data_IF_869512975932
#
_entry.id   IF_869512975932
#
_cell.length_a   1.000
_cell.length_b   1.000
_cell.length_c   1.000
_cell.angle_alpha   90.00
_cell.angle_beta   90.00
_cell.angle_gamma   90.00
#
_symmetry.space_group_name_H-M   'P 1'
#
loop_
_entity.id
_entity.type
_entity.pdbx_description
1 polymer ?
#
# COMPACT_ATOMS: atom_id res chain seq x y z
N UNK A 1 2.86 3.04 -49.79
CA UNK A 1 2.47 2.15 -49.53
C UNK A 1 2.99 1.31 -48.23
N UNK A 2 1.37 0.86 -47.53
CA UNK A 2 1.67 0.30 -45.69
C UNK A 2 3.03 -0.33 -45.51
N UNK A 3 3.88 0.13 -45.00
CA UNK A 3 3.83 -0.32 -43.40
C UNK A 3 3.76 -1.62 -43.15
N UNK A 4 4.88 -2.46 -42.60
CA UNK A 4 4.81 -3.48 -41.10
C UNK A 4 5.63 -3.18 -40.77
N UNK A 5 5.39 -2.37 -39.68
CA UNK A 5 5.94 -2.49 -38.04
C UNK A 5 6.08 -3.80 -37.82
N UNK A 6 7.05 -4.45 -37.45
CA UNK A 6 6.54 -5.64 -36.14
C UNK A 6 6.91 -5.07 -34.87
N UNK A 7 5.32 -5.43 -34.18
CA UNK A 7 5.41 -4.66 -32.45
C UNK A 7 5.78 -5.68 -32.57
N UNK A 8 7.34 -6.74 -31.97
CA UNK A 8 7.27 -7.20 -30.47
C UNK A 8 6.84 -6.48 -29.50
N UNK A 9 5.03 -6.89 -29.24
CA UNK A 9 4.41 -6.78 -27.77
C UNK A 9 5.25 -7.75 -26.70
N UNK A 10 5.73 -6.95 -25.59
CA UNK A 10 6.62 -6.87 -24.78
C UNK A 10 5.64 -7.15 -23.56
N UNK A 11 5.09 -8.52 -23.53
CA UNK A 11 3.95 -9.01 -22.48
C UNK A 11 4.60 -9.49 -21.09
N UNK A 12 4.47 -8.22 -20.13
CA UNK A 12 4.88 -8.38 -18.64
C UNK A 12 3.96 -9.27 -18.16
N UNK A 13 4.77 -9.97 -17.08
CA UNK A 13 4.18 -10.88 -15.82
C UNK A 13 3.35 -10.23 -15.01
N UNK A 14 1.62 -11.13 -14.93
CA UNK A 14 0.63 -10.39 -14.31
C UNK A 14 0.87 -11.51 -12.91
N UNK A 15 0.90 -12.69 -13.03
CA UNK A 15 0.64 -13.27 -11.51
C UNK A 15 0.69 -14.87 -12.11
N UNK A 16 1.19 -15.62 -10.88
CA UNK A 16 0.87 -17.11 -11.05
C UNK A 16 -0.43 -17.66 -10.67
N UNK A 17 -1.23 -19.18 -11.31
CA UNK A 17 -2.37 -19.36 -11.29
C UNK A 17 -2.56 -20.45 -11.37
N UNK A 18 -3.54 -21.82 -10.45
CA UNK A 18 -3.98 -22.87 -10.71
C UNK A 18 -3.48 -23.64 -12.40
N UNK A 19 -2.93 -24.38 -12.67
CA UNK A 19 -2.95 -24.69 -14.34
C UNK A 19 -3.63 -25.49 -14.02
N UNK A 20 -4.71 -25.44 -15.33
CA UNK A 20 -5.73 -26.61 -15.97
C UNK A 20 -5.32 -27.83 -16.20
N UNK A 21 -4.45 -27.95 -16.91
CA UNK A 21 -4.12 -28.94 -17.17
C UNK A 21 -3.08 -30.08 -16.42
N UNK A 22 -2.31 -29.57 -15.62
CA UNK A 22 -1.50 -30.59 -14.81
C UNK A 22 -2.29 -30.25 -12.85
N UNK A 23 -2.99 -29.59 -12.59
CA UNK A 23 -3.72 -29.22 -11.42
C UNK A 23 -2.71 -28.45 -10.29
N UNK A 24 -1.63 -28.06 -10.90
CA UNK A 24 -0.80 -27.32 -10.18
C UNK A 24 -1.32 -26.38 -10.05
N UNK A 25 -0.78 -25.87 -8.35
CA UNK A 25 -1.59 -24.43 -7.72
C UNK A 25 -1.02 -23.41 -8.22
N UNK A 26 0.11 -23.67 -8.69
CA UNK A 26 0.78 -21.98 -8.75
C UNK A 26 1.83 -21.80 -9.80
N UNK A 27 1.43 -23.07 -11.01
CA UNK A 27 2.59 -23.08 -12.05
C UNK A 27 2.26 -22.63 -13.45
N UNK A 28 1.37 -22.00 -13.67
CA UNK A 28 0.41 -21.09 -14.51
C UNK A 28 0.82 -19.71 -14.21
N UNK A 29 1.85 -18.84 -15.62
CA UNK A 29 1.60 -17.58 -15.20
C UNK A 29 1.11 -16.88 -16.33
N UNK A 30 0.42 -15.97 -16.14
CA UNK A 30 -0.45 -14.99 -16.27
C UNK A 30 0.32 -14.04 -17.24
N UNK A 31 0.33 -13.64 -18.64
CA UNK A 31 0.81 -11.83 -18.73
C UNK A 31 -0.32 -10.84 -19.11
N UNK A 32 0.19 -9.69 -19.83
CA UNK A 32 -0.51 -8.73 -19.90
C UNK A 32 -1.45 -9.06 -20.87
N UNK A 33 -1.32 -9.47 -21.93
CA UNK A 33 -1.28 -10.06 -22.91
C UNK A 33 -2.70 -11.38 -23.40
N UNK A 34 -3.09 -11.29 -21.48
CA UNK A 34 -3.62 -12.55 -21.48
C UNK A 34 -3.06 -13.68 -21.70
N UNK A 35 -2.11 -14.44 -22.23
CA UNK A 35 -1.07 -15.44 -22.46
C UNK A 35 -1.05 -15.69 -21.46
N UNK A 36 -1.21 -17.22 -20.98
CA UNK A 36 -0.68 -18.33 -20.19
C UNK A 36 0.58 -18.89 -20.31
N UNK A 37 1.14 -19.50 -19.42
CA UNK A 37 2.62 -20.49 -20.04
C UNK A 37 2.71 -21.20 -18.23
N UNK A 38 2.71 -22.40 -18.39
CA UNK A 38 3.13 -23.72 -17.65
C UNK A 38 4.09 -24.17 -17.50
N UNK A 39 4.93 -23.56 -16.22
CA UNK A 39 6.18 -23.85 -15.64
C UNK A 39 6.71 -25.36 -15.37
N UNK A 40 5.62 -25.89 -14.68
CA UNK A 40 5.44 -27.59 -14.32
C UNK A 40 4.97 -28.52 -15.84
N UNK A 41 4.19 -28.16 -16.55
CA UNK A 41 3.73 -29.26 -17.68
C UNK A 41 4.06 -28.44 -18.88
N UNK A 42 3.88 -27.39 -19.43
CA UNK A 42 4.78 -26.62 -20.53
C UNK A 42 2.94 -26.65 -21.47
N UNK A 43 2.04 -26.50 -20.42
CA UNK A 43 0.70 -25.98 -20.93
C UNK A 43 0.58 -24.65 -21.30
N UNK A 44 0.06 -24.02 -22.58
CA UNK A 44 0.20 -22.64 -23.02
C UNK A 44 -1.62 -22.08 -23.22
N UNK A 45 -1.84 -21.14 -22.80
CA UNK A 45 -3.19 -20.45 -23.44
C UNK A 45 -2.98 -18.92 -24.35
N UNK A 46 -3.32 -19.05 -25.31
CA UNK A 46 -3.10 -17.71 -25.92
C UNK A 46 -4.27 -16.69 -25.38
N UNK A 47 -4.10 -15.58 -25.64
CA UNK A 47 -4.76 -14.24 -24.87
C UNK A 47 -4.82 -14.01 -25.76
N UNK A 48 -6.38 -13.20 -26.04
CA UNK A 48 -7.21 -13.14 -26.63
C UNK A 48 -7.67 -11.55 -26.81
N UNK A 49 -7.25 -10.50 -25.78
CA UNK A 49 -7.78 -9.25 -25.84
C UNK A 49 -7.10 -8.78 -23.74
N UNK A 50 -6.01 -7.41 -24.08
CA UNK A 50 -5.13 -7.01 -23.48
C UNK A 50 -6.31 -6.82 -21.99
N UNK A 51 -5.62 -7.22 -20.96
CA UNK A 51 -6.05 -6.98 -19.76
C UNK A 51 -5.60 -5.47 -19.28
N UNK A 52 -6.75 -4.51 -18.90
CA UNK A 52 -6.65 -3.34 -18.58
C UNK A 52 -5.70 -3.65 -17.02
N UNK A 53 -4.73 -3.23 -16.72
CA UNK A 53 -3.89 -3.82 -15.35
C UNK A 53 -4.12 -2.18 -14.81
N UNK A 54 -4.98 -2.58 -14.12
CA UNK A 54 -5.09 -1.06 -12.51
C UNK A 54 -3.95 -1.05 -11.72
N UNK A 55 -3.24 -0.24 -11.83
CA UNK A 55 -1.86 0.55 -11.03
C UNK A 55 -1.63 -0.35 -9.79
N UNK A 56 -1.06 -1.45 -9.43
CA UNK A 56 -0.97 -2.50 -8.58
C UNK A 56 0.24 -1.93 -8.27
N UNK A 57 0.98 -0.99 -7.44
CA UNK A 57 2.15 -0.86 -7.00
C UNK A 57 2.63 -1.70 -6.82
N UNK A 58 4.10 -2.56 -7.21
CA UNK A 58 4.84 -3.69 -6.34
C UNK A 58 4.98 -4.33 -4.97
N UNK A 59 4.79 -5.12 -5.16
CA UNK A 59 5.12 -5.78 -3.57
C UNK A 59 3.52 -5.57 -2.43
N UNK A 60 2.46 -6.95 -2.56
CA UNK A 60 1.60 -7.07 -1.67
C UNK A 60 1.16 -5.98 -0.59
N UNK A 61 1.26 -4.24 -1.61
CA UNK A 61 0.98 -3.41 -0.42
C UNK A 61 -0.59 -3.32 -1.36
N UNK A 62 -1.68 -2.97 -0.71
CA UNK A 62 -3.02 -2.69 -0.87
C UNK A 62 -2.94 -0.95 -1.61
N UNK A 63 -4.12 -1.17 -2.35
CA UNK A 63 -4.38 0.38 -3.03
C UNK A 63 -5.37 0.88 -2.41
N UNK A 64 -5.32 2.23 -1.58
CA UNK A 64 -6.42 2.47 -0.84
C UNK A 64 -7.37 3.64 -1.10
N UNK A 65 -8.42 4.07 -0.82
CA UNK A 65 -9.31 4.80 -0.84
C UNK A 65 -9.22 5.88 -0.16
N UNK A 66 -9.90 7.38 -0.30
CA UNK A 66 -9.62 7.72 0.33
C UNK A 66 -10.97 8.33 1.08
N UNK A 67 -11.90 8.25 2.57
CA UNK A 67 -12.90 8.27 2.57
C UNK A 67 -12.84 9.28 4.00
N UNK A 68 -13.69 10.11 4.36
CA UNK A 68 -13.66 10.56 6.09
C UNK A 68 -14.21 9.36 7.08
N UNK A 69 -13.69 9.38 7.99
CA UNK A 69 -13.62 8.96 8.85
C UNK A 69 -15.06 9.16 10.19
N UNK A 70 -16.00 9.26 10.02
CA UNK A 70 -16.99 10.10 10.33
C UNK A 70 -17.06 9.25 11.83
N UNK A 71 -16.73 7.90 12.12
CA UNK A 71 -17.20 7.10 13.41
C UNK A 71 -16.26 8.16 14.22
N UNK A 72 -14.89 8.69 13.89
CA UNK A 72 -13.70 9.16 14.59
C UNK A 72 -13.75 10.82 14.15
N UNK A 73 -14.86 11.09 13.57
CA UNK A 73 -14.96 13.21 13.21
C UNK A 73 -13.43 13.22 12.41
N UNK A 74 -12.95 12.36 11.79
CA UNK A 74 -12.21 12.43 11.06
C UNK A 74 -12.58 13.17 9.48
N UNK A 75 -11.96 13.89 8.92
CA UNK A 75 -12.28 14.67 7.50
C UNK A 75 -11.60 13.97 6.25
N UNK A 76 -12.10 13.78 5.34
CA UNK A 76 -11.23 12.95 3.93
C UNK A 76 -9.83 13.98 3.83
N UNK A 77 -9.93 15.23 3.71
CA UNK A 77 -8.54 16.20 3.63
C UNK A 77 -7.42 15.75 4.86
N UNK A 78 -8.16 15.50 6.08
CA UNK A 78 -7.22 15.01 7.09
C UNK A 78 -6.48 13.65 6.52
N UNK A 79 -6.91 12.32 6.38
CA UNK A 79 -6.83 11.44 5.70
C UNK A 79 -5.96 11.49 4.25
N UNK A 80 -6.18 12.14 3.61
CA UNK A 80 -5.69 12.56 2.11
C UNK A 80 -4.32 13.11 2.19
N UNK A 81 -3.74 14.22 3.34
CA UNK A 81 -2.98 14.35 3.68
C UNK A 81 -1.89 14.07 4.60
N UNK A 82 -2.42 12.88 5.29
CA UNK A 82 -1.69 11.86 6.12
C UNK A 82 -1.49 10.28 5.27
N UNK A 83 -2.05 10.23 3.67
CA UNK A 83 -2.18 9.23 2.97
C UNK A 83 -2.40 7.62 3.73
N UNK A 84 -3.82 8.28 4.54
CA UNK A 84 -4.10 7.59 5.37
C UNK A 84 -5.68 6.99 4.75
N UNK A 85 -5.83 5.57 5.01
CA UNK A 85 -7.26 5.24 3.53
C UNK A 85 -8.12 4.63 4.17
N UNK A 86 -8.97 3.34 3.17
CA UNK A 86 -9.37 2.49 3.08
C UNK A 86 -9.11 1.69 2.20
N UNK A 87 -8.46 -0.16 2.90
CA UNK A 87 -8.57 -0.72 1.41
C UNK A 87 -9.23 -2.39 1.61
N UNK A 88 -9.07 -2.85 0.84
CA UNK A 88 -9.22 -4.62 0.90
C UNK A 88 -8.14 -5.50 1.06
N UNK A 89 -8.56 -6.16 2.24
CA UNK A 89 -7.36 -7.04 2.78
C UNK A 89 -7.78 -8.41 2.58
N UNK A 90 -7.17 -9.65 2.00
CA UNK A 90 -7.95 -11.00 2.31
C UNK A 90 -9.24 -10.75 2.60
N UNK A 91 -10.47 -9.87 1.56
CA UNK A 91 -11.28 -9.93 1.39
C UNK A 91 -12.29 -8.75 2.59
N UNK A 92 -11.45 -8.53 3.21
CA UNK A 92 -12.58 -7.77 4.31
C UNK A 92 -11.72 -6.08 4.22
N UNK A 93 -12.97 -5.31 4.82
CA UNK A 93 -12.20 -3.79 4.62
C UNK A 93 -11.14 -3.59 6.01
N UNK A 94 -10.54 -2.84 5.14
CA UNK A 94 -9.46 -2.57 6.73
C UNK A 94 -9.05 -0.98 6.49
N UNK A 95 -8.64 -0.39 7.53
CA UNK A 95 -7.93 0.99 7.19
C UNK A 95 -6.40 0.94 7.47
N UNK A 96 -5.99 1.55 6.48
CA UNK A 96 -3.83 1.63 6.37
C UNK A 96 -3.62 2.69 6.01
N UNK A 97 -2.41 2.34 6.80
CA UNK A 97 -1.75 3.83 6.84
C UNK A 97 -0.66 3.43 6.06
N UNK A 98 -0.46 4.74 5.15
CA UNK A 98 1.24 4.24 4.32
C UNK A 98 2.26 5.15 4.61
N UNK A 99 3.67 4.28 5.20
CA UNK A 99 4.62 4.32 5.49
C UNK A 99 5.42 4.84 4.44
N UNK A 100 6.36 5.76 4.62
CA UNK A 100 7.11 6.15 3.36
C UNK A 100 8.41 6.41 3.43
N UNK A 101 10.02 5.93 2.79
CA UNK A 101 10.85 6.13 3.27
C UNK A 101 10.95 7.44 2.81
N UNK A 102 12.78 7.67 3.27
CA UNK A 102 13.30 9.30 3.30
C UNK A 102 13.47 9.72 1.56
N UNK A 103 13.00 8.92 0.49
CA UNK A 103 13.20 9.55 -0.86
C UNK A 103 11.24 9.48 -0.94
N UNK A 104 10.51 9.50 -0.23
CA UNK A 104 9.52 9.90 -0.53
C UNK A 104 8.32 8.64 -0.71
N UNK A 105 8.78 7.59 -1.17
CA UNK A 105 8.06 6.02 -1.62
C UNK A 105 7.52 5.22 -0.58
N UNK A 106 6.44 4.39 -0.62
CA UNK A 106 5.61 4.35 0.18
C UNK A 106 6.68 2.18 0.10
N UNK A 107 7.42 1.63 1.17
CA UNK A 107 7.69 1.20 1.79
C UNK A 107 7.09 -0.30 2.57
N UNK A 108 6.01 0.30 3.62
CA UNK A 108 4.90 0.01 4.01
C UNK A 108 3.62 0.34 4.08
N UNK A 109 3.16 -0.66 4.96
CA UNK A 109 1.51 -0.50 5.46
C UNK A 109 0.93 -0.99 6.44
N UNK A 110 0.80 0.35 7.28
CA UNK A 110 0.00 -0.79 8.61
C UNK A 110 -1.43 -0.79 8.53
N UNK A 111 -2.10 -1.81 8.56
CA UNK A 111 -3.34 -2.11 8.19
C UNK A 111 -4.12 -2.12 9.63
N UNK A 112 -5.15 -2.21 9.87
CA UNK A 112 -6.28 -1.99 10.80
C UNK A 112 -7.14 -2.42 10.25
N UNK A 113 -7.95 -3.54 11.10
CA UNK A 113 -8.75 -4.32 10.55
C UNK A 113 -10.22 -3.81 11.85
N UNK A 114 -11.35 -4.32 11.57
CA UNK A 114 -12.63 -3.35 12.15
C UNK A 114 -12.85 -4.07 13.99
N UNK A 115 -11.78 -5.43 14.14
CA UNK A 115 -11.81 -6.14 15.06
C UNK A 115 -10.76 -5.14 15.93
N UNK A 116 -9.65 -4.25 15.36
CA UNK A 116 -8.54 -3.51 15.77
C UNK A 116 -7.38 -4.36 15.94
N UNK A 117 -7.61 -5.21 15.06
CA UNK A 117 -6.00 -5.93 15.11
C UNK A 117 -4.92 -5.24 14.14
N UNK A 118 -3.97 -5.09 14.44
CA UNK A 118 -3.17 -5.03 13.48
C UNK A 118 -2.31 -5.42 12.82
N UNK A 119 -1.41 -5.22 11.67
CA UNK A 119 -0.43 -5.80 11.01
C UNK A 119 0.60 -4.96 9.69
N UNK A 120 1.40 -5.05 9.69
CA UNK A 120 2.27 -4.80 8.68
C UNK A 120 2.37 -5.33 7.55
N UNK A 121 2.34 -4.92 6.29
CA UNK A 121 2.62 -5.07 5.09
C UNK A 121 3.99 -4.43 4.28
N UNK A 122 4.80 -4.99 3.81
CA UNK A 122 6.05 -4.50 2.57
C UNK A 122 7.22 -4.42 4.19
N UNK A 123 7.80 -3.38 4.18
CA UNK A 123 9.45 -3.50 4.70
C UNK A 123 8.63 -2.57 6.25
N UNK A 124 8.63 -3.74 6.97
CA UNK A 124 8.21 -3.14 8.09
C UNK A 124 9.66 -3.07 9.35
N UNK A 125 11.17 -3.22 9.05
CA UNK A 125 12.32 -2.92 9.35
C UNK A 125 12.13 -1.46 9.40
N UNK A 126 12.51 -0.99 10.75
CA UNK A 126 13.68 0.56 10.09
C UNK A 126 12.46 1.49 9.98
N UNK A 127 11.20 1.53 10.40
CA UNK A 127 9.99 2.32 10.46
C UNK A 127 10.08 3.46 10.70
N UNK A 128 10.24 4.68 10.13
CA UNK A 128 10.21 5.60 11.22
C UNK A 128 8.98 6.52 11.59
N UNK A 129 8.99 7.40 12.17
CA UNK A 129 7.70 8.44 12.20
C UNK A 129 6.49 8.38 11.26
N UNK A 130 5.55 8.26 11.60
CA UNK A 130 4.49 8.33 10.50
C UNK A 130 4.35 9.75 10.56
N UNK A 131 3.81 10.08 9.27
CA UNK A 131 3.60 11.30 8.94
C UNK A 131 4.85 12.42 8.82
N UNK A 132 6.13 11.84 9.41
CA UNK A 132 7.21 12.59 9.35
C UNK A 132 7.28 13.44 7.77
N UNK A 133 6.93 12.77 6.60
CA UNK A 133 7.18 13.55 5.40
C UNK A 133 6.57 14.76 5.00
N UNK A 134 5.47 14.82 5.77
CA UNK A 134 4.67 15.98 5.73
C UNK A 134 5.36 17.02 6.16
N UNK A 135 6.62 17.04 7.01
CA UNK A 135 6.98 18.82 7.85
C UNK A 135 8.51 18.19 7.24
N UNK A 136 8.77 19.90 7.01
CA UNK A 136 10.26 19.70 6.91
C UNK A 136 10.99 19.94 8.06
N UNK A 137 12.44 20.43 8.03
CA UNK A 137 12.78 20.34 9.41
C UNK A 137 13.07 21.64 10.18
N UNK A 138 13.35 21.39 11.30
CA UNK A 138 12.69 22.82 12.63
C UNK A 138 11.42 23.03 12.70
N UNK A 139 11.35 24.25 13.75
CA UNK A 139 10.19 24.62 13.75
C UNK A 139 9.72 24.55 15.18
N UNK A 140 8.62 25.30 15.82
CA UNK A 140 8.35 25.58 17.23
C UNK A 140 8.23 24.56 17.97
N UNK A 141 7.34 23.81 17.43
CA UNK A 141 7.01 22.67 18.30
C UNK A 141 6.12 21.15 17.14
N UNK A 142 6.24 19.90 17.62
CA UNK A 142 6.30 18.69 17.07
C UNK A 142 4.78 17.91 18.37
N UNK A 143 4.07 17.76 17.88
CA UNK A 143 3.38 16.65 18.46
C UNK A 143 3.88 15.16 18.03
N UNK A 144 3.63 14.33 19.08
CA UNK A 144 4.00 13.01 18.54
C UNK A 144 2.93 12.28 19.25
N UNK A 145 2.42 11.13 18.90
CA UNK A 145 1.00 10.58 19.52
C UNK A 145 1.46 8.92 18.96
N UNK A 146 0.71 8.28 20.25
CA UNK A 146 0.56 7.03 20.35
C UNK A 146 0.54 6.14 18.92
N UNK A 147 -0.57 6.27 18.12
CA UNK A 147 -1.33 5.95 17.06
C UNK A 147 -1.62 6.81 15.82
N UNK A 148 -1.88 6.33 14.85
CA UNK A 148 -2.14 7.22 13.58
C UNK A 148 -3.08 8.00 13.38
N UNK A 149 -4.40 7.05 14.23
CA UNK A 149 -5.89 7.93 14.15
C UNK A 149 -5.53 9.32 15.41
N UNK A 150 -4.66 9.17 16.41
CA UNK A 150 -4.60 10.44 17.07
C UNK A 150 -4.07 11.22 16.64
N UNK A 151 -3.04 11.03 15.48
CA UNK A 151 -2.13 12.16 14.64
C UNK A 151 -2.88 12.45 13.83
N UNK A 152 -4.10 12.15 13.44
CA UNK A 152 -5.04 12.73 12.36
C UNK A 152 -6.13 13.35 13.15
N UNK A 153 -6.38 12.66 14.08
CA UNK A 153 -7.35 13.60 15.22
C UNK A 153 -6.13 15.25 15.86
N UNK A 154 -5.83 14.83 16.05
CA UNK A 154 -4.76 16.10 16.61
C UNK A 154 -4.00 17.31 15.42
N UNK A 155 -3.69 16.70 14.14
CA UNK A 155 -3.71 17.76 12.85
C UNK A 155 -4.86 18.63 12.48
N UNK A 156 -6.01 17.52 13.01
CA UNK A 156 -6.94 18.10 12.43
C UNK A 156 -7.63 19.51 13.02
N UNK A 157 -7.43 19.22 14.74
CA UNK A 157 -7.72 19.88 15.83
C UNK A 157 -7.09 21.76 15.09
N UNK A 158 -5.84 21.18 14.32
CA UNK A 158 -5.01 22.26 14.06
C UNK A 158 -5.03 22.59 12.65
N UNK A 159 -6.19 22.44 11.86
CA UNK A 159 -6.32 22.69 10.63
C UNK A 159 -5.06 22.17 9.66
N UNK A 160 -4.60 21.03 10.13
CA UNK A 160 -3.59 20.52 9.22
C UNK A 160 -2.30 21.10 8.72
N UNK A 161 -2.00 22.31 10.32
CA UNK A 161 -0.98 23.40 9.36
C UNK A 161 0.00 23.12 10.79
N UNK A 162 0.26 22.36 11.49
CA UNK A 162 1.39 22.01 12.58
C UNK A 162 1.95 20.37 12.33
N UNK A 163 2.90 20.23 12.73
CA UNK A 163 3.69 19.12 12.64
C UNK A 163 3.26 17.80 14.09
N UNK A 164 2.75 16.50 13.20
CA UNK A 164 1.98 15.82 13.94
C UNK A 164 2.21 14.84 13.72
N UNK A 165 2.84 13.67 14.16
CA UNK A 165 3.34 12.45 13.81
C UNK A 165 3.22 11.50 14.91
N UNK A 166 2.96 9.96 14.54
CA UNK A 166 3.01 8.93 15.61
C UNK A 166 3.67 7.78 15.47
N UNK A 167 3.94 6.96 16.58
CA UNK A 167 5.49 6.16 16.69
C UNK A 167 4.68 4.80 15.65
N UNK A 168 5.52 3.63 15.24
CA UNK A 168 4.67 3.13 14.72
C UNK A 168 4.48 1.83 15.16
N UNK A 169 5.04 1.74 16.58
CA UNK A 169 5.06 0.30 16.90
C UNK A 169 4.46 0.20 18.16
N UNK A 170 3.53 1.88 18.11
CA UNK A 170 3.03 2.09 19.51
C UNK A 170 3.99 2.42 20.86
N UNK A 171 3.64 2.32 21.88
CA UNK A 171 4.02 3.12 23.37
C UNK A 171 4.93 1.73 23.80
N UNK A 172 4.74 0.55 23.75
CA UNK A 172 5.61 -0.37 23.85
C UNK A 172 7.22 -0.64 23.21
N UNK A 173 6.46 -0.35 21.85
CA UNK A 173 7.70 -0.30 20.99
C UNK A 173 8.57 1.17 20.78
N UNK A 174 7.89 2.00 21.08
CA UNK A 174 8.32 3.45 21.17
C UNK A 174 9.70 3.03 22.37
N UNK A 175 9.47 3.02 23.51
CA UNK A 175 10.59 2.81 24.43
C UNK A 175 11.58 1.92 23.85
N UNK A 176 11.59 1.46 23.12
CA UNK A 176 12.65 0.33 22.42
C UNK A 176 13.57 0.81 21.72
N UNK A 177 12.98 2.09 20.87
CA UNK A 177 13.90 2.44 19.72
C UNK A 177 14.22 3.63 19.98
N UNK A 178 16.06 4.02 19.59
CA UNK A 178 16.64 5.01 19.10
C UNK A 178 16.23 5.54 18.04
N UNK A 179 15.20 6.72 18.34
CA UNK A 179 15.37 7.39 17.09
C UNK A 179 16.37 8.07 16.77
N UNK A 180 16.91 8.11 15.78
CA UNK A 180 18.15 8.74 15.22
C UNK A 180 17.85 9.64 14.44
#
# INVERSE_FOLDING_TARGET
MLVMSLDEQESDFVAHEPCPACGSRDNLARYTDAHGYCFGCGYYEHGDQPIEVEETSASGLIPIQYSPLNKRGISEDTCRKFNYGTGIHNGQPVQVANYRNEEGEIVAQKVRTRDKSFSVLGEGRGLGLWGKHLWGEGGKKIVITEGEIDALSVSQAQNNRWPVVSAPSGASGAAKRKFK
#
